data_IF_456771727880
#
_entry.id   IF_456771727880
#
_cell.length_a   1.000
_cell.length_b   1.000
_cell.length_c   1.000
_cell.angle_alpha   90.00
_cell.angle_beta   90.00
_cell.angle_gamma   90.00
#
_symmetry.space_group_name_H-M   'P 1'
#
loop_
_entity.id
_entity.type
_entity.pdbx_description
1 polymer ?
#
# COMPACT_ATOMS: atom_id res chain seq x y z
N UNK A 1 -0.43 -2.40 -30.25
CA UNK A 1 -1.40 -2.45 -29.39
C UNK A 1 -1.55 -1.39 -28.36
N UNK A 2 -2.61 -1.17 -28.14
CA UNK A 2 -2.44 0.29 -27.60
C UNK A 2 -2.73 -0.38 -26.21
N UNK A 3 -2.01 1.05 -25.09
CA UNK A 3 -1.74 0.15 -24.07
C UNK A 3 -3.00 0.26 -23.22
N UNK A 4 -3.31 0.00 -21.89
CA UNK A 4 -4.86 -0.12 -20.73
C UNK A 4 -5.12 1.65 -20.73
N UNK A 5 -4.18 2.47 -20.56
CA UNK A 5 -4.07 4.25 -20.35
C UNK A 5 -5.29 4.28 -21.61
N UNK A 6 -4.77 4.16 -22.96
CA UNK A 6 -5.01 4.34 -24.10
C UNK A 6 -6.33 3.78 -24.48
N UNK A 7 -6.71 2.49 -24.43
CA UNK A 7 -8.35 1.92 -24.14
C UNK A 7 -8.88 2.25 -23.00
N UNK A 8 -9.00 3.05 -21.93
CA UNK A 8 -9.35 3.50 -20.99
C UNK A 8 -9.62 5.00 -21.35
N UNK A 9 -9.09 5.66 -21.69
CA UNK A 9 -9.44 7.14 -22.37
C UNK A 9 -10.46 7.06 -23.70
N UNK A 10 -10.16 6.17 -24.93
CA UNK A 10 -11.03 5.91 -25.87
C UNK A 10 -12.14 5.55 -25.60
N UNK A 11 -12.33 4.74 -24.41
CA UNK A 11 -13.76 4.09 -23.98
C UNK A 11 -14.22 5.22 -23.07
N UNK A 12 -13.88 5.78 -22.19
CA UNK A 12 -14.20 7.29 -21.89
C UNK A 12 -14.52 8.34 -22.78
N UNK A 13 -14.15 8.56 -23.90
CA UNK A 13 -13.97 9.79 -24.92
C UNK A 13 -15.20 9.18 -25.62
N UNK A 14 -15.81 7.93 -26.03
CA UNK A 14 -16.62 7.46 -27.09
C UNK A 14 -17.81 7.59 -25.71
N UNK A 15 -17.72 7.34 -24.67
CA UNK A 15 -18.89 7.35 -23.68
C UNK A 15 -19.50 8.72 -23.39
N UNK A 16 -18.76 9.83 -23.30
CA UNK A 16 -19.09 10.95 -22.81
C UNK A 16 -19.44 11.79 -24.10
N UNK A 17 -18.72 11.74 -25.09
CA UNK A 17 -19.21 11.92 -26.16
C UNK A 17 -20.67 11.78 -26.81
N UNK A 18 -20.83 9.95 -26.83
CA UNK A 18 -21.75 9.75 -26.71
C UNK A 18 -23.18 10.00 -26.19
N UNK A 19 -23.02 10.30 -24.96
CA UNK A 19 -23.83 10.76 -23.56
C UNK A 19 -24.56 12.46 -23.93
N UNK A 20 -22.97 13.45 -24.74
CA UNK A 20 -23.61 14.67 -24.66
C UNK A 20 -24.17 14.39 -26.37
N UNK A 21 -24.21 13.99 -26.94
CA UNK A 21 -24.39 13.44 -28.55
C UNK A 21 -26.02 13.50 -28.15
N UNK A 22 -26.43 12.47 -27.43
CA UNK A 22 -27.61 12.21 -27.23
C UNK A 22 -28.37 13.08 -26.19
N UNK A 23 -27.42 13.30 -24.88
CA UNK A 23 -28.64 14.97 -24.06
C UNK A 23 -28.91 16.08 -25.22
N UNK A 24 -27.73 16.46 -25.84
CA UNK A 24 -27.61 17.55 -26.92
C UNK A 24 -28.87 17.01 -27.88
N UNK A 25 -29.11 16.00 -28.50
CA UNK A 25 -30.90 15.51 -29.35
C UNK A 25 -31.49 15.96 -28.59
N UNK A 26 -31.68 15.16 -27.56
CA UNK A 26 -33.07 14.85 -26.47
C UNK A 26 -33.43 16.73 -25.73
N UNK A 27 -32.69 17.47 -25.69
CA UNK A 27 -32.75 19.02 -25.28
C UNK A 27 -33.29 19.77 -26.43
N UNK A 28 -32.92 18.86 -28.04
CA UNK A 28 -32.86 19.74 -28.92
C UNK A 28 -34.72 19.05 -29.20
N UNK A 29 -35.07 18.29 -29.24
CA UNK A 29 -36.27 17.73 -29.46
C UNK A 29 -37.33 18.04 -28.18
N UNK A 30 -36.91 18.42 -27.00
CA UNK A 30 -37.58 18.78 -25.65
C UNK A 30 -37.73 20.16 -26.04
N UNK A 31 -36.92 20.81 -26.71
CA UNK A 31 -36.85 22.14 -27.30
C UNK A 31 -38.40 22.34 -28.24
N UNK A 32 -37.63 21.86 -29.13
CA UNK A 32 -38.64 21.70 -30.03
C UNK A 32 -40.33 21.37 -29.77
N UNK A 33 -40.47 20.52 -28.53
CA UNK A 33 -41.81 20.26 -28.43
C UNK A 33 -42.31 21.17 -27.26
N UNK A 34 -42.09 21.97 -27.04
CA UNK A 34 -42.06 23.51 -26.17
C UNK A 34 -42.16 25.07 -26.90
N UNK A 35 -42.01 24.17 -28.63
CA UNK A 35 -42.70 25.93 -29.17
C UNK A 35 -40.95 26.07 -29.96
N UNK A 36 -39.81 25.84 -29.72
CA UNK A 36 -38.67 26.39 -29.62
C UNK A 36 -37.73 25.51 -30.38
N UNK A 37 -37.92 24.87 -31.51
CA UNK A 37 -37.13 24.18 -32.38
C UNK A 37 -35.82 24.79 -32.90
N UNK A 38 -34.65 24.31 -32.51
CA UNK A 38 -33.38 24.59 -33.21
C UNK A 38 -33.24 25.05 -33.73
N UNK A 39 -33.65 24.50 -35.11
CA UNK A 39 -33.62 24.54 -36.49
C UNK A 39 -34.03 25.64 -36.90
N UNK A 40 -35.13 26.41 -36.09
CA UNK A 40 -35.45 27.73 -36.83
C UNK A 40 -35.31 28.92 -35.92
N UNK A 41 -34.29 28.63 -35.07
CA UNK A 41 -33.32 29.38 -34.31
C UNK A 41 -32.22 30.02 -35.34
N UNK A 42 -32.51 30.27 -36.82
CA UNK A 42 -31.91 31.42 -37.17
C UNK A 42 -30.97 32.87 -36.17
N UNK A 43 -29.83 33.33 -36.64
CA UNK A 43 -29.70 34.09 -35.45
C UNK A 43 -30.98 35.09 -35.15
N UNK A 44 -31.16 35.00 -34.08
CA UNK A 44 -32.23 36.35 -33.15
C UNK A 44 -32.12 37.76 -34.08
N UNK A 45 -32.87 37.56 -35.58
CA UNK A 45 -32.95 39.28 -35.81
C UNK A 45 -33.25 38.98 -37.48
N UNK A 46 -33.72 38.52 -38.01
CA UNK A 46 -33.60 38.15 -39.67
C UNK A 46 -34.90 37.99 -39.49
N UNK A 47 -35.97 38.92 -40.26
CA UNK A 47 -37.44 38.60 -40.67
C UNK A 47 -38.17 38.15 -41.17
N UNK A 48 -38.94 37.63 -41.27
CA UNK A 48 -39.50 36.13 -41.75
C UNK A 48 -40.19 36.49 -43.20
N UNK A 49 -40.45 37.16 -43.45
CA UNK A 49 -41.33 38.26 -44.61
C UNK A 49 -40.53 39.16 -45.49
N UNK A 50 -38.45 38.84 -45.41
CA UNK A 50 -37.72 39.72 -45.94
C UNK A 50 -37.33 38.77 -47.26
N UNK A 51 -37.32 39.49 -48.84
CA UNK A 51 -37.31 38.61 -50.32
C UNK A 51 -36.34 37.94 -50.04
N UNK A 52 -35.77 36.69 -51.29
CA UNK A 52 -34.76 35.98 -50.74
C UNK A 52 -33.50 36.67 -51.07
N UNK A 53 -32.90 36.40 -50.30
CA UNK A 53 -31.61 37.62 -50.67
C UNK A 53 -30.37 36.60 -51.18
N UNK A 54 -29.78 37.19 -52.46
CA UNK A 54 -28.94 37.11 -53.64
C UNK A 54 -27.49 36.92 -52.78
N UNK A 55 -27.21 35.57 -53.25
CA UNK A 55 -25.63 35.01 -52.55
C UNK A 55 -24.98 36.18 -51.80
N UNK A 56 -24.70 35.95 -50.52
CA UNK A 56 -23.99 36.91 -49.87
C UNK A 56 -23.28 35.93 -49.00
N UNK A 57 -21.93 35.84 -49.27
CA UNK A 57 -20.84 35.39 -48.31
C UNK A 57 -21.17 35.82 -46.96
N UNK A 58 -21.09 34.99 -45.76
CA UNK A 58 -21.13 35.72 -44.44
C UNK A 58 -19.50 36.03 -43.88
N UNK A 59 -19.40 37.32 -43.87
CA UNK A 59 -18.27 38.06 -43.53
C UNK A 59 -17.53 37.98 -41.94
N UNK A 60 -17.05 36.77 -41.39
CA UNK A 60 -16.46 36.17 -40.66
C UNK A 60 -15.54 37.28 -39.56
N UNK A 61 -15.46 38.07 -40.04
CA UNK A 61 -15.25 39.28 -39.80
C UNK A 61 -16.10 39.61 -37.92
N UNK A 62 -17.20 39.85 -38.23
CA UNK A 62 -18.17 40.40 -37.97
C UNK A 62 -18.80 39.65 -36.24
N UNK A 63 -18.47 38.43 -36.82
CA UNK A 63 -18.93 37.56 -35.73
C UNK A 63 -18.72 37.80 -34.07
N UNK A 64 -17.47 38.57 -33.70
CA UNK A 64 -16.82 38.71 -32.36
C UNK A 64 -17.60 39.86 -31.81
N UNK A 65 -18.43 40.89 -32.58
CA UNK A 65 -19.14 42.17 -32.13
C UNK A 65 -20.68 41.22 -31.84
N UNK A 66 -21.23 40.52 -32.57
CA UNK A 66 -22.48 39.61 -32.69
C UNK A 66 -22.55 39.12 -30.96
N UNK A 67 -21.05 38.50 -30.91
CA UNK A 67 -21.09 37.49 -29.81
C UNK A 67 -21.22 38.31 -28.48
N UNK A 68 -20.24 39.48 -28.17
CA UNK A 68 -20.52 40.58 -27.36
C UNK A 68 -21.72 40.87 -26.94
N UNK A 69 -22.16 41.28 -27.83
CA UNK A 69 -23.55 41.95 -27.61
C UNK A 69 -24.88 41.13 -27.26
N UNK A 70 -24.84 39.89 -27.85
CA UNK A 70 -25.14 38.51 -27.41
C UNK A 70 -25.44 38.38 -25.95
N UNK A 71 -23.92 38.47 -25.35
CA UNK A 71 -23.38 38.46 -23.81
C UNK A 71 -23.82 39.36 -22.89
N UNK A 72 -24.05 40.46 -23.69
CA UNK A 72 -24.59 42.14 -22.51
C UNK A 72 -26.27 41.71 -22.74
N UNK A 73 -26.91 41.27 -23.72
CA UNK A 73 -28.32 41.73 -23.62
C UNK A 73 -29.02 39.68 -23.27
N UNK A 74 -27.71 39.12 -22.82
CA UNK A 74 -28.19 37.75 -22.29
C UNK A 74 -28.90 38.42 -20.72
N UNK A 75 -30.64 38.21 -20.57
CA UNK A 75 -30.80 38.45 -19.35
C UNK A 75 -30.91 37.08 -18.68
N UNK A 76 -29.55 36.99 -17.34
CA UNK A 76 -29.71 35.75 -16.34
C UNK A 76 -30.54 35.51 -15.69
N UNK A 77 -31.63 36.59 -15.24
CA UNK A 77 -32.96 36.80 -14.42
C UNK A 77 -34.00 36.33 -15.07
N UNK A 78 -33.93 35.93 -16.20
CA UNK A 78 -35.20 35.58 -17.75
C UNK A 78 -34.63 33.81 -17.66
N UNK A 79 -33.46 33.48 -17.81
CA UNK A 79 -32.89 32.27 -18.11
C UNK A 79 -33.08 31.31 -16.52
N UNK A 80 -33.26 32.39 -14.97
CA UNK A 80 -33.35 31.76 -13.93
C UNK A 80 -35.00 31.52 -13.95
N UNK A 81 -35.40 32.58 -14.39
CA UNK A 81 -37.32 32.17 -14.17
C UNK A 81 -37.91 30.78 -14.95
N UNK A 82 -37.02 30.96 -15.69
CA UNK A 82 -37.31 29.26 -16.88
C UNK A 82 -36.62 28.09 -15.85
N UNK A 83 -35.59 28.30 -14.98
CA UNK A 83 -35.07 27.10 -14.61
C UNK A 83 -35.60 27.11 -12.84
N UNK A 84 -36.87 27.17 -12.98
CA UNK A 84 -37.64 26.98 -11.37
C UNK A 84 -37.07 25.04 -10.89
N UNK A 85 -36.53 25.13 -10.24
CA UNK A 85 -36.77 24.09 -8.80
C UNK A 85 -37.34 22.77 -9.01
N UNK A 86 -38.41 22.82 -9.71
CA UNK A 86 -39.55 22.14 -9.87
C UNK A 86 -39.03 21.27 -11.45
N UNK A 87 -38.74 22.54 -12.40
CA UNK A 87 -38.42 22.11 -14.15
C UNK A 87 -37.42 21.63 -13.62
N UNK A 88 -35.72 21.23 -12.92
CA UNK A 88 -35.27 21.06 -12.67
C UNK A 88 -35.07 19.79 -12.34
N UNK A 89 -36.03 19.38 -11.30
CA UNK A 89 -36.34 18.02 -10.77
C UNK A 89 -37.25 17.75 -11.96
N UNK A 90 -37.88 17.67 -12.86
CA UNK A 90 -38.51 17.19 -13.78
C UNK A 90 -37.24 17.00 -14.76
N UNK A 91 -36.67 17.77 -15.00
CA UNK A 91 -35.38 17.69 -16.26
C UNK A 91 -34.52 16.21 -15.81
N UNK A 92 -34.11 16.15 -14.92
CA UNK A 92 -33.61 15.34 -13.87
C UNK A 92 -33.83 13.91 -13.69
N UNK A 93 -35.63 13.88 -13.80
CA UNK A 93 -36.09 12.68 -13.91
C UNK A 93 -36.42 11.89 -15.53
N UNK A 94 -36.01 13.25 -15.64
CA UNK A 94 -35.69 12.54 -17.32
C UNK A 94 -34.94 11.29 -17.65
N UNK A 95 -35.62 10.43 -18.34
CA UNK A 95 -35.16 8.43 -18.66
C UNK A 95 -33.33 9.19 -19.64
N UNK A 96 -33.73 9.80 -20.31
CA UNK A 96 -32.32 10.72 -20.63
C UNK A 96 -31.22 11.16 -19.48
N UNK A 97 -31.68 12.26 -19.34
CA UNK A 97 -30.73 12.15 -17.89
C UNK A 97 -29.88 11.28 -17.14
N UNK A 98 -30.71 10.61 -16.32
CA UNK A 98 -30.86 9.31 -15.84
C UNK A 98 -29.42 8.54 -16.20
N UNK A 99 -30.03 8.09 -17.49
CA UNK A 99 -29.40 7.24 -18.79
C UNK A 99 -28.00 7.92 -18.59
N UNK A 100 -27.42 9.00 -19.05
CA UNK A 100 -26.30 9.78 -19.20
C UNK A 100 -25.89 9.93 -17.51
N UNK A 101 -26.13 10.43 -16.64
CA UNK A 101 -25.46 10.06 -15.16
C UNK A 101 -25.13 8.16 -14.74
N UNK A 102 -25.98 7.58 -15.21
CA UNK A 102 -25.63 6.71 -15.20
C UNK A 102 -24.27 5.70 -16.19
N UNK A 103 -24.27 5.90 -16.96
CA UNK A 103 -22.98 5.98 -18.08
C UNK A 103 -21.78 6.71 -17.50
N UNK A 104 -21.97 8.07 -17.00
CA UNK A 104 -21.25 8.75 -16.80
C UNK A 104 -20.25 8.09 -15.20
N UNK A 105 -21.38 7.74 -14.41
CA UNK A 105 -20.93 7.38 -12.92
C UNK A 105 -20.01 5.78 -13.46
N UNK A 106 -20.83 5.03 -14.35
CA UNK A 106 -20.48 3.89 -14.51
C UNK A 106 -18.66 4.29 -15.37
N UNK A 107 -19.18 4.89 -16.57
CA UNK A 107 -17.09 5.13 -17.02
C UNK A 107 -16.36 5.51 -15.78
N UNK A 108 -16.63 6.26 -15.01
CA UNK A 108 -15.76 6.77 -13.80
C UNK A 108 -15.03 5.84 -13.31
N UNK A 109 -16.26 4.84 -12.68
CA UNK A 109 -16.14 3.66 -11.72
C UNK A 109 -14.90 2.64 -12.46
N UNK A 110 -15.24 2.23 -13.60
CA UNK A 110 -14.51 1.54 -14.95
C UNK A 110 -13.38 2.30 -15.11
N UNK A 111 -12.87 3.70 -15.61
CA UNK A 111 -11.38 3.84 -15.45
C UNK A 111 -11.01 4.08 -14.33
N UNK A 112 -11.65 4.23 -13.04
CA UNK A 112 -11.33 3.94 -11.56
C UNK A 112 -10.42 2.50 -11.33
N UNK A 113 -11.54 1.69 -11.98
CA UNK A 113 -11.44 0.13 -11.67
C UNK A 113 -9.96 -0.62 -12.42
N UNK A 114 -10.21 -0.13 -13.74
CA UNK A 114 -8.92 -0.16 -14.67
C UNK A 114 -7.12 0.44 -14.04
N UNK A 115 -7.40 1.71 -13.57
CA UNK A 115 -6.00 2.96 -13.09
C UNK A 115 -6.00 1.69 -12.07
N UNK A 116 -6.78 1.20 -10.91
CA UNK A 116 -6.71 -0.10 -9.60
C UNK A 116 -6.30 -1.05 -10.06
N UNK A 117 -6.18 -1.19 -11.57
CA UNK A 117 -6.39 -2.73 -11.82
C UNK A 117 -4.90 -3.47 -11.61
N UNK A 118 -4.41 -4.31 -10.41
CA UNK A 118 -3.23 -4.57 -10.16
C UNK A 118 -2.17 -4.60 -11.21
N UNK A 119 -1.13 -4.33 -11.49
CA UNK A 119 0.14 -4.42 -11.61
C UNK A 119 0.61 -5.70 -12.00
N UNK A 120 1.90 -6.23 -12.62
CA UNK A 120 2.12 -7.28 -12.14
C UNK A 120 2.93 -7.28 -10.80
N UNK A 121 2.73 -8.26 -9.94
CA UNK A 121 3.24 -8.00 -8.85
C UNK A 121 4.85 -7.52 -8.70
N UNK A 122 5.17 -7.25 -7.67
CA UNK A 122 7.04 -6.63 -7.89
C UNK A 122 7.79 -8.16 -7.69
N UNK A 123 7.00 -8.80 -6.74
CA UNK A 123 7.85 -10.17 -6.51
C UNK A 123 7.69 -11.15 -7.36
N UNK A 124 8.64 -12.17 -7.29
CA UNK A 124 8.17 -13.30 -8.46
C UNK A 124 8.77 -14.40 -7.12
N UNK A 125 8.45 -15.42 -6.92
CA UNK A 125 8.77 -16.66 -6.23
C UNK A 125 9.59 -17.86 -7.03
N UNK A 126 9.76 -17.44 -8.31
CA UNK A 126 10.83 -18.15 -9.06
C UNK A 126 11.95 -17.46 -9.61
N UNK A 127 11.30 -16.30 -9.97
CA UNK A 127 12.41 -15.06 -10.72
C UNK A 127 13.22 -14.33 -9.75
N UNK A 128 14.31 -13.62 -9.82
CA UNK A 128 15.10 -12.70 -9.91
C UNK A 128 14.91 -11.26 -10.36
N UNK A 129 14.31 -10.52 -9.62
CA UNK A 129 13.61 -9.15 -10.06
C UNK A 129 14.79 -8.64 -9.34
N UNK A 130 15.03 -7.55 -10.75
CA UNK A 130 16.12 -5.83 -9.91
C UNK A 130 15.42 -4.96 -9.23
N UNK A 131 15.67 -4.59 -8.05
CA UNK A 131 14.95 -3.43 -7.92
C UNK A 131 16.43 -2.32 -7.20
N UNK A 132 16.05 -0.81 -7.41
CA UNK A 132 17.18 0.18 -7.74
C UNK A 132 17.15 0.58 -5.80
N UNK A 133 18.33 0.94 -5.59
CA UNK A 133 18.46 1.25 -4.32
C UNK A 133 18.25 3.29 -4.37
N UNK A 134 17.23 3.53 -3.56
CA UNK A 134 17.04 5.11 -3.69
C UNK A 134 17.65 5.64 -2.74
N UNK A 135 17.61 5.44 -1.28
CA UNK A 135 18.57 5.87 -0.14
C UNK A 135 19.08 5.05 0.79
N UNK A 136 19.73 5.44 1.37
CA UNK A 136 19.97 4.73 2.76
C UNK A 136 20.55 5.29 3.94
N UNK A 137 19.11 5.49 4.80
CA UNK A 137 19.22 5.78 6.47
C UNK A 137 20.01 5.24 7.30
N UNK A 138 21.09 5.92 7.76
CA UNK A 138 21.92 5.62 8.65
C UNK A 138 21.13 5.30 10.50
N UNK A 139 21.01 4.19 11.09
CA UNK A 139 20.44 3.77 12.49
C UNK A 139 21.37 3.56 13.62
N UNK A 140 22.22 2.89 13.33
CA UNK A 140 23.50 2.65 14.66
C UNK A 140 25.00 2.47 13.59
N UNK A 141 25.66 2.71 14.07
CA UNK A 141 27.08 2.63 14.02
C UNK A 141 27.61 1.54 12.58
N UNK A 142 26.58 0.33 13.03
CA UNK A 142 26.64 -0.80 11.87
C UNK A 142 25.29 -1.38 11.08
N UNK A 143 24.52 -0.56 11.54
CA UNK A 143 23.18 -0.43 11.15
C UNK A 143 22.51 0.72 10.01
N UNK A 144 21.90 0.08 8.63
CA UNK A 144 20.91 1.06 8.43
C UNK A 144 19.57 0.91 7.44
N UNK A 145 18.89 1.52 7.15
CA UNK A 145 17.55 1.10 6.40
C UNK A 145 18.20 1.41 4.98
N UNK A 146 18.03 0.41 4.57
CA UNK A 146 18.40 0.94 2.72
C UNK A 146 16.25 0.94 1.83
N UNK A 147 16.45 1.55 1.21
CA UNK A 147 15.08 2.11 0.51
C UNK A 147 15.26 1.32 -0.92
N UNK A 148 14.89 0.64 -1.65
CA UNK A 148 14.20 0.11 -2.68
C UNK A 148 13.09 0.31 -3.39
N UNK A 149 13.25 0.88 -5.07
CA UNK A 149 12.29 1.80 -5.67
C UNK A 149 11.25 0.16 -6.10
N UNK A 150 10.28 0.23 -6.50
CA UNK A 150 9.33 -0.72 -6.93
C UNK A 150 8.85 -0.19 -8.47
N UNK A 151 8.49 -1.11 -8.86
CA UNK A 151 8.46 -0.65 -10.18
C UNK A 151 7.54 0.47 -10.95
N UNK A 152 6.45 0.81 -9.91
CA UNK A 152 5.59 1.94 -10.10
C UNK A 152 5.38 2.27 -8.59
N UNK A 153 5.05 3.93 -8.75
CA UNK A 153 4.95 4.60 -7.35
C UNK A 153 3.48 3.90 -6.40
N UNK A 154 2.33 3.19 -7.38
CA UNK A 154 1.28 3.07 -6.82
C UNK A 154 1.40 1.45 -6.25
N UNK A 155 2.41 0.77 -6.73
CA UNK A 155 2.73 -0.71 -6.22
C UNK A 155 2.92 -1.24 -4.95
N UNK A 156 2.25 -2.10 -4.27
CA UNK A 156 2.96 -2.43 -2.84
C UNK A 156 3.87 -3.38 -3.73
N UNK A 157 4.62 -4.19 -2.41
CA UNK A 157 5.89 -5.03 -2.43
C UNK A 157 4.86 -6.55 -2.77
N UNK A 158 3.88 -6.59 -1.87
CA UNK A 158 2.99 -7.96 -2.15
C UNK A 158 3.36 -9.00 -1.05
N UNK A 159 4.56 -8.90 -0.21
CA UNK A 159 4.95 -9.94 0.77
C UNK A 159 3.68 -10.40 1.88
N UNK A 160 3.48 -11.75 1.49
CA UNK A 160 2.55 -12.02 3.26
C UNK A 160 3.29 -11.53 4.22
N UNK A 161 2.72 -11.18 5.10
CA UNK A 161 2.75 -11.27 6.47
C UNK A 161 3.25 -12.13 7.50
N UNK A 162 4.17 -12.44 7.75
CA UNK A 162 4.95 -13.78 7.94
C UNK A 162 6.54 -14.15 7.30
N UNK A 163 6.23 -13.86 5.99
CA UNK A 163 7.29 -14.17 5.02
C UNK A 163 8.19 -12.89 4.75
N UNK A 164 9.24 -13.72 4.31
CA UNK A 164 10.17 -12.80 3.19
C UNK A 164 10.67 -12.63 2.06
N UNK A 165 12.16 -12.19 1.87
CA UNK A 165 12.55 -12.29 0.46
C UNK A 165 13.83 -12.62 0.86
N UNK A 166 14.42 -13.41 -0.61
CA UNK A 166 15.35 -13.86 -1.05
C UNK A 166 16.38 -12.94 -1.72
N UNK A 167 17.64 -12.35 -1.20
CA UNK A 167 18.72 -11.45 -1.82
C UNK A 167 19.60 -12.20 -1.82
N UNK A 168 20.32 -11.76 -3.63
CA UNK A 168 21.32 -12.35 -3.86
C UNK A 168 22.37 -11.58 -4.68
N UNK A 169 23.40 -11.80 -4.31
CA UNK A 169 24.78 -11.12 -5.26
C UNK A 169 25.63 -11.77 -5.80
N UNK A 170 26.61 -11.64 -6.61
CA UNK A 170 27.61 -12.43 -6.87
C UNK A 170 28.95 -11.76 -5.81
N UNK A 171 29.88 -12.22 -5.00
CA UNK A 171 30.56 -12.15 -4.48
C UNK A 171 31.75 -13.00 -4.61
N UNK A 172 32.96 -12.58 -5.20
CA UNK A 172 34.32 -13.35 -5.69
C UNK A 172 33.80 -14.47 -6.31
N UNK A 173 33.31 -14.24 -7.54
CA UNK A 173 32.79 -15.34 -8.47
C UNK A 173 31.12 -16.03 -7.86
N UNK A 174 31.09 -15.98 -6.48
CA UNK A 174 29.95 -17.01 -6.13
C UNK A 174 28.81 -15.90 -6.35
N UNK A 175 27.36 -17.05 -6.73
CA UNK A 175 26.45 -16.11 -5.83
C UNK A 175 26.19 -16.58 -4.62
N UNK A 176 25.92 -15.86 -3.73
CA UNK A 176 25.69 -16.33 -1.87
C UNK A 176 24.19 -15.46 -2.18
N UNK A 177 23.61 -15.76 -1.30
CA UNK A 177 22.05 -15.96 -0.93
C UNK A 177 21.71 -15.51 0.83
N UNK A 178 21.09 -14.62 0.90
CA UNK A 178 20.44 -13.93 1.91
C UNK A 178 18.90 -13.99 2.38
N UNK A 179 18.61 -14.19 3.40
CA UNK A 179 17.17 -13.56 3.37
C UNK A 179 16.70 -12.68 4.46
N UNK A 180 15.98 -11.70 4.00
CA UNK A 180 15.48 -10.17 4.61
C UNK A 180 14.04 -10.33 4.66
N UNK A 181 13.78 -9.49 5.95
CA UNK A 181 11.92 -8.95 5.90
C UNK A 181 12.37 -7.67 5.99
N UNK A 182 11.29 -7.40 5.22
CA UNK A 182 11.17 -6.06 4.77
C UNK A 182 10.52 -4.93 6.53
N UNK A 183 11.52 -4.04 6.74
CA UNK A 183 10.59 -3.20 7.82
C UNK A 183 10.16 -2.34 7.33
N UNK A 184 9.62 -2.24 5.87
CA UNK A 184 8.54 -0.96 5.42
C UNK A 184 7.12 -1.96 5.84
N UNK A 185 5.87 -0.84 5.69
CA UNK A 185 4.64 -1.84 5.91
C UNK A 185 4.10 -2.21 4.66
N UNK A 186 3.33 -3.02 4.84
CA UNK A 186 2.33 -3.99 3.45
C UNK A 186 1.79 -3.36 2.54
N UNK A 187 1.95 -2.08 3.25
CA UNK A 187 0.56 -0.89 2.47
C UNK A 187 1.47 0.23 1.72
N UNK A 188 3.00 0.01 2.59
CA UNK A 188 3.75 1.16 1.66
C UNK A 188 3.75 0.95 0.25
N UNK A 189 3.25 2.18 -0.53
CA UNK A 189 3.98 2.25 -1.78
C UNK A 189 5.02 2.93 -2.62
N UNK A 190 5.18 1.84 -3.97
CA UNK A 190 6.66 2.76 -4.47
C UNK A 190 7.63 2.12 -3.91
N UNK A 191 7.84 1.73 -2.51
CA UNK A 191 9.43 1.13 -2.41
C UNK A 191 8.95 0.29 -1.67
N UNK A 192 10.31 -0.89 -0.63
CA UNK A 192 10.41 -1.03 0.10
C UNK A 192 11.65 -0.97 1.16
N UNK A 193 11.36 -1.43 2.44
CA UNK A 193 12.38 -1.29 3.35
C UNK A 193 13.50 -2.37 4.17
N UNK A 194 14.74 -2.54 3.87
CA UNK A 194 15.33 -3.16 4.50
C UNK A 194 16.09 -2.97 5.51
N UNK A 195 16.20 -3.45 6.91
CA UNK A 195 17.26 -2.92 8.20
C UNK A 195 18.28 -3.95 7.89
N UNK A 196 19.31 -3.75 7.81
CA UNK A 196 20.71 -4.30 7.60
C UNK A 196 21.58 -3.77 8.42
N UNK A 197 21.99 -4.92 9.29
CA UNK A 197 23.33 -4.99 9.91
C UNK A 197 24.46 -5.63 9.38
N UNK A 198 25.34 -4.45 9.19
CA UNK A 198 26.93 -5.06 8.58
C UNK A 198 27.59 -5.62 9.23
N UNK A 199 28.62 -6.75 9.04
CA UNK A 199 29.41 -7.51 10.26
C UNK A 199 30.74 -7.62 9.31
N UNK A 200 31.72 -7.57 9.95
CA UNK A 200 33.07 -7.31 8.75
C UNK A 200 33.34 -8.80 8.00
N UNK A 201 32.99 -9.62 8.28
CA UNK A 201 33.15 -11.25 7.55
C UNK A 201 31.63 -11.31 7.19
N UNK A 202 30.81 -10.37 7.22
CA UNK A 202 29.32 -10.49 6.31
C UNK A 202 29.29 -10.36 4.88
N UNK A 203 28.82 -11.48 4.17
CA UNK A 203 28.57 -11.49 2.77
C UNK A 203 27.61 -10.37 1.99
N UNK A 204 26.50 -10.54 2.07
CA UNK A 204 25.58 -9.86 1.90
C UNK A 204 25.76 -8.69 2.26
N UNK A 205 25.68 -8.74 3.47
CA UNK A 205 25.04 -7.40 4.52
C UNK A 205 26.45 -6.07 4.39
N UNK A 206 28.03 -6.91 3.95
CA UNK A 206 28.84 -6.37 3.38
C UNK A 206 28.71 -5.23 1.80
N UNK A 207 27.89 -6.77 0.87
CA UNK A 207 27.87 -6.10 -0.31
C UNK A 207 27.01 -4.44 -0.72
N UNK A 208 25.46 -4.83 0.62
CA UNK A 208 24.66 -3.60 0.87
C UNK A 208 25.37 -2.73 0.55
N UNK A 209 26.37 -2.12 1.54
CA UNK A 209 26.94 -1.26 2.58
C UNK A 209 27.87 -0.74 0.79
N UNK A 210 27.92 -1.36 -0.29
CA UNK A 210 28.68 -0.86 -1.53
C UNK A 210 27.98 -0.16 -2.62
N UNK A 211 26.70 -0.33 -2.22
CA UNK A 211 25.77 0.25 -3.32
C UNK A 211 25.52 1.97 -3.18
N UNK A 212 25.41 2.46 -4.26
CA UNK A 212 24.90 3.79 -4.39
C UNK A 212 23.37 3.84 -5.30
N UNK A 213 22.77 4.97 -4.92
CA UNK A 213 21.69 5.11 -5.33
C UNK A 213 21.23 4.97 -6.87
N UNK A 214 20.29 4.03 -7.42
CA UNK A 214 20.50 3.39 -8.55
C UNK A 214 20.91 2.36 -8.50
N UNK A 215 21.66 1.53 -8.06
CA UNK A 215 22.57 0.54 -7.83
C UNK A 215 21.45 -0.47 -6.84
N UNK A 216 21.08 -1.60 -8.18
CA UNK A 216 20.35 -2.83 -8.12
C UNK A 216 20.17 -3.77 -7.07
N UNK A 217 19.32 -4.42 -6.00
CA UNK A 217 19.17 -5.41 -5.95
C UNK A 217 18.56 -6.39 -6.19
N UNK A 218 19.01 -7.86 -6.30
CA UNK A 218 18.74 -9.03 -7.03
C UNK A 218 17.53 -9.48 -5.78
N UNK A 219 16.30 -9.99 -6.05
CA UNK A 219 15.73 -10.08 -4.81
C UNK A 219 14.47 -11.42 -5.52
N UNK A 220 14.09 -12.08 -4.92
CA UNK A 220 13.17 -13.07 -4.81
C UNK A 220 12.29 -13.78 -3.96
N UNK A 221 10.94 -13.61 -4.33
CA UNK A 221 9.70 -14.00 -3.08
C UNK A 221 8.81 -13.82 -3.82
N UNK A 222 7.42 -14.22 -2.59
CA UNK A 222 7.98 -14.41 -1.12
C UNK A 222 8.39 -16.01 -1.10
N UNK A 223 9.09 -15.91 0.32
CA UNK A 223 10.15 -17.15 0.77
C UNK A 223 9.73 -17.17 2.28
N UNK A 224 9.52 -18.48 3.07
CA UNK A 224 9.23 -18.70 3.93
C UNK A 224 8.06 -19.37 4.16
N UNK A 225 7.95 -20.38 5.67
CA UNK A 225 6.68 -21.36 5.32
C UNK A 225 5.57 -20.44 6.25
N UNK A 226 5.98 -18.95 7.04
CA UNK A 226 5.00 -18.65 7.76
C UNK A 226 3.96 -17.49 7.12
N UNK A 227 2.65 -17.87 7.75
CA UNK A 227 1.80 -16.83 7.13
C UNK A 227 1.14 -16.41 8.25
N UNK A 228 0.73 -15.11 8.52
CA UNK A 228 0.28 -14.76 9.75
C UNK A 228 -1.27 -13.95 8.75
N UNK A 229 -1.84 -14.66 9.41
CA UNK A 229 -3.63 -14.17 9.31
C UNK A 229 -4.29 -14.00 10.46
N UNK A 230 -5.20 -12.75 10.30
CA UNK A 230 -5.85 -12.45 11.64
C UNK A 230 -6.65 -13.90 12.12
N UNK A 231 -6.59 -14.01 13.88
CA UNK A 231 -7.15 -14.74 14.26
C UNK A 231 -6.66 -16.36 14.09
N UNK A 232 -5.45 -15.72 13.88
CA UNK A 232 -4.15 -17.41 13.57
C UNK A 232 -4.31 -17.73 14.98
N UNK A 233 -4.02 -17.25 16.42
CA UNK A 233 -3.65 -17.70 17.43
C UNK A 233 -4.28 -16.68 18.39
N UNK A 234 -4.43 -17.34 19.67
CA UNK A 234 -4.72 -16.15 20.86
C UNK A 234 -3.66 -15.21 21.33
N UNK A 235 -2.36 -15.93 21.39
CA UNK A 235 -1.39 -15.37 22.07
C UNK A 235 -0.19 -15.53 21.05
N UNK A 236 0.82 -14.85 20.32
CA UNK A 236 1.61 -14.99 19.91
C UNK A 236 3.22 -14.78 21.20
N UNK A 237 3.91 -15.53 21.31
CA UNK A 237 4.85 -14.97 22.39
C UNK A 237 6.73 -15.37 21.08
N UNK A 238 6.96 -14.05 20.99
CA UNK A 238 8.02 -13.49 20.16
C UNK A 238 9.50 -13.41 20.88
N UNK A 239 10.42 -14.06 20.75
CA UNK A 239 12.33 -13.74 20.97
C UNK A 239 12.87 -13.22 19.78
N UNK A 240 13.17 -12.14 19.78
CA UNK A 240 13.80 -11.37 18.72
C UNK A 240 15.39 -11.25 19.55
N UNK A 241 16.30 -10.91 18.60
CA UNK A 241 17.72 -10.85 18.64
C UNK A 241 18.22 -10.04 17.71
N UNK A 242 18.59 -8.73 18.13
CA UNK A 242 19.45 -8.03 17.01
C UNK A 242 18.20 -7.79 16.23
N UNK A 243 19.12 -7.88 14.82
CA UNK A 243 18.02 -7.88 13.33
C UNK A 243 16.75 -9.12 13.01
N UNK A 244 16.80 -9.99 14.42
CA UNK A 244 15.27 -10.82 14.17
C UNK A 244 14.19 -10.43 14.45
N UNK A 245 14.34 -8.61 14.89
CA UNK A 245 13.34 -7.81 14.94
C UNK A 245 12.75 -7.52 13.77
N UNK A 246 13.23 -8.23 12.84
CA UNK A 246 12.23 -7.71 11.07
C UNK A 246 10.85 -8.41 11.13
N UNK A 247 11.25 -9.85 11.35
CA UNK A 247 10.01 -10.85 10.96
C UNK A 247 9.00 -10.16 12.52
N UNK A 248 9.23 -10.01 13.45
CA UNK A 248 8.64 -9.95 14.50
C UNK A 248 7.73 -8.42 14.56
N UNK A 249 8.14 -7.38 13.65
CA UNK A 249 7.36 -5.87 13.67
C UNK A 249 6.36 -6.18 12.47
N UNK A 250 7.00 -6.48 11.37
CA UNK A 250 6.25 -6.96 10.67
C UNK A 250 4.83 -7.40 11.01
N UNK A 251 4.65 -8.80 11.72
CA UNK A 251 3.46 -9.48 12.59
C UNK A 251 2.92 -8.42 13.44
N UNK A 252 3.51 -7.98 14.19
CA UNK A 252 3.17 -6.89 15.45
C UNK A 252 2.09 -5.76 14.82
N UNK A 253 2.95 -4.93 13.89
CA UNK A 253 2.02 -3.91 13.39
C UNK A 253 0.46 -4.17 12.26
N UNK A 254 0.80 -5.51 11.44
CA UNK A 254 -0.19 -6.52 10.96
C UNK A 254 -1.49 -6.55 11.93
N UNK A 255 -0.84 -7.37 13.41
CA UNK A 255 -2.27 -7.92 14.06
C UNK A 255 -2.90 -5.64 14.53
N UNK A 256 -1.97 -5.35 15.36
CA UNK A 256 -2.14 -3.99 15.68
C UNK A 256 -2.77 -3.21 15.07
N UNK A 257 -2.78 -2.91 14.07
CA UNK A 257 -3.07 -1.92 12.68
C UNK A 257 -4.99 -2.37 12.53
N UNK A 258 -5.01 -4.05 12.65
CA UNK A 258 -6.08 -4.37 12.54
C UNK A 258 -7.25 -4.07 13.48
N UNK A 259 -8.47 -3.10 14.14
CA UNK A 259 -9.26 -3.57 14.63
C UNK A 259 -10.27 -4.49 15.45
N UNK A 260 -10.35 -5.71 14.25
CA UNK A 260 -10.89 -6.70 14.33
C UNK A 260 -9.74 -7.61 14.55
N UNK A 261 -8.59 -7.36 15.11
CA UNK A 261 -8.05 -8.21 15.62
C UNK A 261 -7.59 -8.76 17.10
N UNK A 262 -7.99 -9.64 17.78
CA UNK A 262 -7.42 -9.54 19.36
C UNK A 262 -6.30 -10.42 19.46
N UNK A 263 -5.41 -11.05 18.81
CA UNK A 263 -4.30 -11.71 19.25
C UNK A 263 -3.34 -10.86 20.18
N UNK A 264 -2.87 -11.71 21.34
CA UNK A 264 -2.23 -10.64 22.29
C UNK A 264 -0.63 -11.17 21.56
N UNK A 265 0.07 -10.14 22.20
CA UNK A 265 1.67 -10.61 21.79
C UNK A 265 2.38 -10.26 22.77
N UNK A 266 3.28 -10.76 23.06
CA UNK A 266 4.81 -11.14 24.11
C UNK A 266 5.96 -10.40 23.05
N UNK A 267 6.47 -9.98 23.58
CA UNK A 267 7.98 -9.85 22.75
C UNK A 267 9.04 -9.73 23.39
N UNK A 268 9.80 -10.76 23.95
CA UNK A 268 11.18 -10.67 24.38
C UNK A 268 12.23 -9.97 23.51
N UNK A 269 12.73 -9.19 23.77
CA UNK A 269 14.01 -8.56 22.19
C UNK A 269 15.19 -8.07 23.43
N UNK A 270 16.28 -8.77 22.83
CA UNK A 270 17.30 -9.19 23.21
C UNK A 270 18.40 -8.26 22.26
N UNK A 271 19.17 -7.44 23.01
CA UNK A 271 20.45 -6.94 22.22
C UNK A 271 21.68 -6.61 23.07
N UNK A 272 22.80 -6.10 22.38
CA UNK A 272 24.11 -5.79 23.98
C UNK A 272 24.09 -5.03 24.31
N UNK A 273 23.89 -3.65 23.72
CA UNK A 273 23.55 -2.27 24.75
C UNK A 273 22.31 -1.87 24.24
N UNK A 274 22.41 -0.62 24.73
CA UNK A 274 20.64 0.39 24.54
C UNK A 274 20.87 0.98 23.02
N UNK A 275 22.20 0.68 22.51
CA UNK A 275 22.26 1.33 21.42
C UNK A 275 21.91 0.37 20.14
N UNK A 276 21.74 -1.05 20.23
CA UNK A 276 21.61 -1.69 19.58
C UNK A 276 20.25 -1.89 18.94
N UNK A 277 19.49 -1.40 19.78
CA UNK A 277 17.86 -1.55 19.82
C UNK A 277 17.52 -0.84 18.51
N UNK A 278 17.61 -2.34 18.13
CA UNK A 278 16.77 -1.68 16.29
C UNK A 278 14.76 -1.29 16.44
N UNK A 279 15.04 -0.09 15.39
CA UNK A 279 13.29 -0.11 15.86
C UNK A 279 13.02 0.42 16.89
N UNK A 280 13.73 0.94 17.96
CA UNK A 280 13.04 1.39 19.43
C UNK A 280 11.94 2.06 19.53
N UNK A 281 11.88 3.71 18.92
CA UNK A 281 11.00 4.43 18.80
C UNK A 281 9.42 3.84 18.08
N UNK A 282 9.73 2.91 16.95
CA UNK A 282 8.88 2.31 16.38
C UNK A 282 7.77 1.75 17.26
N UNK A 283 8.75 0.55 17.99
CA UNK A 283 8.19 -0.76 18.73
C UNK A 283 7.69 0.14 20.19
N UNK A 284 7.90 1.21 20.89
CA UNK A 284 7.37 2.07 21.84
C UNK A 284 6.23 2.91 21.26
N UNK A 285 6.12 3.38 20.44
CA UNK A 285 4.98 4.06 19.42
C UNK A 285 3.84 3.16 19.61
N UNK A 286 3.91 1.80 19.48
CA UNK A 286 3.03 0.88 18.97
C UNK A 286 2.31 0.63 20.48
N UNK A 287 2.38 0.68 22.03
CA UNK A 287 2.04 0.58 23.29
C UNK A 287 0.96 1.38 23.43
N UNK A 288 1.03 3.08 23.27
CA UNK A 288 -0.33 3.89 23.53
C UNK A 288 -1.73 2.96 22.66
N UNK A 289 -2.66 2.54 23.85
CA UNK A 289 -3.61 2.16 23.36
C UNK A 289 -3.58 0.79 23.23
N UNK A 290 -2.74 -0.08 23.44
CA UNK A 290 -2.73 -1.82 23.38
C UNK A 290 -2.16 -2.63 24.34
N UNK A 291 -2.00 -1.50 25.46
CA UNK A 291 -0.97 -2.34 26.68
C UNK A 291 -1.79 -3.21 27.74
N UNK A 292 -3.04 -3.93 26.87
CA UNK A 292 -3.55 -4.91 27.27
C UNK A 292 -3.38 -5.88 26.62
N UNK A 293 -2.88 -5.94 24.89
CA UNK A 293 -2.58 -7.06 23.83
C UNK A 293 -0.96 -6.69 23.82
N UNK A 294 -0.20 -5.86 23.82
CA UNK A 294 1.01 -5.77 23.47
C UNK A 294 2.30 -5.86 25.06
N UNK A 295 3.04 -6.84 25.22
CA UNK A 295 3.43 -6.71 26.25
C UNK A 295 5.24 -6.67 25.58
N UNK A 296 5.84 -5.54 25.63
CA UNK A 296 7.06 -4.97 25.46
C UNK A 296 8.36 -5.42 26.34
N UNK A 297 9.17 -6.26 26.13
CA UNK A 297 10.49 -6.93 27.54
C UNK A 297 11.55 -6.68 26.80
N UNK A 298 12.96 -5.83 26.94
CA UNK A 298 14.41 -6.34 26.59
C UNK A 298 14.97 -6.55 27.41
N UNK A 299 16.34 -7.01 26.56
CA UNK A 299 16.89 -7.62 27.32
C UNK A 299 18.23 -7.50 26.81
N UNK A 300 19.32 -6.88 27.94
CA UNK A 300 20.60 -6.38 27.63
C UNK A 300 21.76 -7.02 27.96
N UNK A 301 22.86 -7.29 27.48
CA UNK A 301 24.29 -7.91 27.78
C UNK A 301 24.92 -6.77 28.60
N UNK A 302 24.86 -5.33 28.42
CA UNK A 302 25.56 -4.37 28.74
C UNK A 302 24.58 -3.27 29.18
N UNK A 303 23.87 -3.24 30.31
CA UNK A 303 22.45 -2.38 30.12
C UNK A 303 23.37 -0.70 30.34
N UNK A 304 22.64 -0.04 30.96
CA UNK A 304 22.96 1.23 31.18
C UNK A 304 22.50 0.96 33.16
N UNK A 305 23.05 2.29 33.77
CA UNK A 305 23.11 2.03 35.32
C UNK A 305 21.60 1.96 35.76
N UNK A 306 20.77 2.56 34.95
CA UNK A 306 19.40 2.69 35.39
C UNK A 306 18.52 1.61 34.23
N UNK A 307 18.70 0.48 34.41
CA UNK A 307 17.72 -0.30 33.33
C UNK A 307 17.25 -1.40 34.26
N UNK A 308 15.47 -1.10 33.68
CA UNK A 308 14.49 -1.67 34.21
C UNK A 308 13.76 -3.59 33.98
N UNK A 309 14.82 -3.73 32.88
CA UNK A 309 14.29 -4.65 32.06
C UNK A 309 15.58 -5.97 32.20
N UNK A 310 15.42 -6.90 31.45
CA UNK A 310 16.25 -8.08 32.05
C UNK A 310 17.99 -8.05 31.65
N UNK A 311 18.64 -8.77 32.29
CA UNK A 311 19.94 -8.03 32.44
C UNK A 311 20.96 -9.50 31.89
N UNK A 312 21.93 -9.73 30.72
CA UNK A 312 22.19 -11.03 30.44
C UNK A 312 21.51 -11.59 29.37
N UNK A 313 21.61 -12.57 29.35
CA UNK A 313 21.00 -13.45 27.97
C UNK A 313 19.34 -13.82 28.50
N UNK A 314 18.20 -13.86 27.62
CA UNK A 314 16.96 -14.31 27.93
C UNK A 314 17.20 -15.75 28.15
N UNK A 315 16.60 -15.83 29.65
CA UNK A 315 16.28 -16.87 30.40
C UNK A 315 15.40 -17.59 30.74
N UNK A 316 15.08 -18.73 31.45
CA UNK A 316 13.63 -19.37 31.22
C UNK A 316 12.68 -18.73 31.85
N UNK A 317 13.38 -18.25 33.46
CA UNK A 317 12.23 -17.30 33.76
C UNK A 317 11.59 -16.05 33.24
N UNK A 318 12.41 -15.64 32.37
CA UNK A 318 11.76 -14.12 31.58
C UNK A 318 10.71 -15.30 30.47
N UNK A 319 11.32 -16.15 29.71
CA UNK A 319 9.90 -16.94 29.01
C UNK A 319 8.76 -17.36 29.79
N UNK A 320 9.18 -18.05 31.03
CA UNK A 320 7.59 -18.56 31.83
C UNK A 320 7.00 -16.99 32.27
N UNK A 321 7.43 -16.31 32.40
CA UNK A 321 6.76 -14.73 32.99
C UNK A 321 6.18 -14.10 32.16
N UNK A 322 6.40 -13.72 30.50
CA UNK A 322 6.09 -13.10 29.94
C UNK A 322 5.89 -13.94 28.46
N UNK A 323 5.84 -15.01 28.30
CA UNK A 323 5.81 -15.58 26.58
C UNK A 323 4.42 -16.47 27.25
N UNK A 324 3.56 -17.32 26.62
CA UNK A 324 2.17 -18.09 26.77
C UNK A 324 2.70 -19.32 27.33
N UNK A 325 1.81 -19.65 28.39
CA UNK A 325 2.39 -21.26 28.51
C UNK A 325 2.47 -22.12 27.64
N UNK A 326 3.23 -23.83 27.76
CA UNK A 326 3.38 -24.43 26.84
C UNK A 326 1.77 -25.28 26.26
N UNK A 327 1.26 -25.49 28.04
CA UNK A 327 -0.35 -25.88 27.85
C UNK A 327 -1.36 -25.15 26.88
N UNK A 328 -0.98 -23.80 27.00
CA UNK A 328 -2.11 -22.95 26.09
C UNK A 328 -2.13 -23.64 24.88
N UNK A 329 -3.62 -23.95 24.47
CA UNK A 329 -3.82 -25.01 23.03
C UNK A 329 -3.53 -23.42 21.71
N UNK A 330 -4.09 -22.63 22.11
CA UNK A 330 -4.34 -21.73 20.87
C UNK A 330 -3.52 -20.46 21.48
N UNK A 331 -1.55 -20.72 21.04
CA UNK A 331 -0.37 -19.74 21.40
C UNK A 331 0.24 -20.67 20.56
N UNK A 332 1.19 -19.63 19.96
CA UNK A 332 2.44 -19.65 19.09
C UNK A 332 3.98 -18.83 19.96
N UNK A 333 4.80 -19.73 19.99
CA UNK A 333 6.13 -19.06 20.06
C UNK A 333 7.09 -18.66 18.80
N UNK A 334 6.92 -17.45 18.45
CA UNK A 334 8.13 -17.05 17.48
C UNK A 334 9.68 -17.32 17.54
N UNK A 335 10.32 -17.04 17.10
CA UNK A 335 12.04 -17.17 17.27
C UNK A 335 12.69 -16.39 16.10
N UNK A 336 13.42 -15.52 16.40
CA UNK A 336 14.62 -14.99 15.46
C UNK A 336 15.28 -14.49 15.98
N UNK A 337 17.03 -14.81 15.30
CA UNK A 337 18.35 -13.96 16.14
C UNK A 337 19.31 -14.76 15.92
N UNK A 338 20.91 -14.51 16.15
CA UNK A 338 21.76 -15.11 15.71
C UNK A 338 22.22 -16.83 16.52
N UNK A 339 22.18 -17.42 15.62
CA UNK A 339 22.41 -18.71 16.02
C UNK A 339 22.52 -19.12 17.20
N UNK A 340 23.58 -18.95 17.88
CA UNK A 340 23.73 -19.01 19.41
C UNK A 340 22.65 -18.48 20.24
N UNK A 341 21.80 -17.48 20.00
CA UNK A 341 21.07 -17.02 20.82
C UNK A 341 19.62 -18.07 21.07
N UNK A 342 19.40 -18.63 19.50
CA UNK A 342 18.23 -19.68 18.96
C UNK A 342 18.48 -20.83 19.18
N UNK A 343 19.86 -21.08 19.70
CA UNK A 343 20.00 -22.47 20.07
C UNK A 343 19.52 -22.69 21.69
N UNK A 344 20.01 -21.61 22.24
CA UNK A 344 19.64 -21.64 23.43
C UNK A 344 18.40 -20.94 24.15
N UNK A 345 17.47 -20.42 23.29
CA UNK A 345 16.13 -20.28 23.49
C UNK A 345 15.71 -21.75 22.90
N UNK A 346 16.02 -22.67 21.97
CA UNK A 346 15.41 -24.40 21.87
C UNK A 346 15.05 -24.39 23.31
N UNK A 347 16.49 -24.58 23.86
CA UNK A 347 17.05 -25.64 24.73
C UNK A 347 16.40 -25.44 26.31
N UNK A 348 16.31 -24.17 26.25
CA UNK A 348 15.07 -23.33 27.26
C UNK A 348 13.66 -23.47 26.92
N UNK A 349 12.84 -23.85 26.03
CA UNK A 349 11.32 -23.57 25.54
C UNK A 349 11.76 -25.23 26.32
N UNK A 350 12.60 -26.38 25.43
CA UNK A 350 12.36 -27.40 25.85
C UNK A 350 12.46 -27.98 27.28
N UNK A 351 13.20 -27.53 28.36
CA UNK A 351 13.04 -27.71 29.34
C UNK A 351 12.11 -26.87 30.31
N UNK A 352 11.31 -26.12 29.84
CA UNK A 352 9.84 -25.71 30.34
C UNK A 352 8.78 -26.12 29.80
N UNK A 353 8.99 -27.52 28.57
CA UNK A 353 8.22 -28.52 28.35
C UNK A 353 7.37 -28.08 27.03
N UNK A 354 8.21 -27.01 26.39
CA UNK A 354 7.34 -26.72 25.09
C UNK A 354 7.61 -27.86 23.79
N UNK A 355 6.87 -27.84 22.87
CA UNK A 355 7.19 -29.29 21.51
C UNK A 355 8.54 -28.39 20.86
N UNK A 356 9.23 -29.23 20.94
CA UNK A 356 10.56 -29.27 20.08
C UNK A 356 11.00 -28.52 18.99
N UNK A 357 11.15 -27.68 18.81
CA UNK A 357 10.66 -27.25 17.16
C UNK A 357 11.63 -28.15 16.23
N UNK A 358 11.05 -28.36 14.99
CA UNK A 358 11.33 -28.88 13.90
C UNK A 358 12.59 -28.13 12.96
N UNK A 359 13.43 -28.86 12.63
CA UNK A 359 14.43 -29.08 11.46
C UNK A 359 14.71 -27.82 10.81
N UNK A 360 12.89 -28.03 10.12
CA UNK A 360 12.26 -26.69 9.29
C UNK A 360 10.69 -26.38 9.81
N UNK A 361 10.72 -25.32 10.58
CA UNK A 361 9.42 -24.63 10.97
C UNK A 361 8.12 -24.99 9.90
N UNK A 362 7.58 -25.49 10.46
CA UNK A 362 5.96 -25.31 9.57
C UNK A 362 5.04 -24.26 10.09
N UNK A 363 4.09 -24.36 9.04
CA UNK A 363 3.27 -23.14 9.93
C UNK A 363 2.12 -23.41 11.27
N UNK A 364 1.79 -24.87 11.15
CA UNK A 364 1.31 -25.60 12.46
C UNK A 364 1.98 -25.64 14.03
N UNK A 365 3.00 -25.48 13.52
CA UNK A 365 4.75 -25.67 14.80
C UNK A 365 3.99 -24.54 15.86
N UNK A 366 4.18 -25.17 17.29
CA UNK A 366 3.67 -24.17 18.57
C UNK A 366 5.02 -23.37 18.43
N UNK A 367 6.30 -24.22 18.23
CA UNK A 367 7.69 -22.83 18.02
C UNK A 367 8.16 -22.94 16.94
N UNK A 368 7.86 -21.61 15.93
CA UNK A 368 8.50 -21.62 14.93
C UNK A 368 9.68 -21.02 14.84
N UNK A 369 10.83 -20.96 14.28
CA UNK A 369 11.60 -20.62 14.52
C UNK A 369 11.99 -19.53 12.74
N UNK A 370 12.16 -18.67 12.55
CA UNK A 370 12.40 -18.02 11.02
C UNK A 370 13.92 -18.20 10.30
#
# INVERSE_FOLDING_TARGET
MPNRFQLAFLATFLSVFGALVLAAHLFTSWLASIGYPIGNLILIGLDKDAPPMSNGRVEIEKIPGQVIEFVKNFDIEEAKAYLTQEKLIELAQQPAVIAAAVVTIGSVLLVKSLLDAPGVPPLNADEWKEFPLVHTKKVSPNTAIYRFKLPSSRAVLGLPIGQHIAVTANINGKNVIRNYTPVSLPTDRGYFELLIKTYELGNISKHVTTLSPGDKLRVKGPKGNFKYVPWLTNHLGMIAGGTGIAPMIQIIRAILSNPGDTTKISLIYANVSKEDILLKAELEALLPGNEDRFTLYYVLNNPPPAWDYGVGFVTKDHIKKLLPNPNETNSKILICGPPPMVGAMKKNLEDLNYPTPNTISKQADKVFVF
#
